data_IF_191060595184
#
_entry.id   IF_191060595184
#
_cell.length_a   1.000
_cell.length_b   1.000
_cell.length_c   1.000
_cell.angle_alpha   90.00
_cell.angle_beta   90.00
_cell.angle_gamma   90.00
#
_symmetry.space_group_name_H-M   'P 1'
#
loop_
_entity.id
_entity.type
_entity.pdbx_description
1 polymer ?
#
# COMPACT_ATOMS: atom_id res chain seq x y z
N UNK A 1 -24.63 -10.86 -62.55
CA UNK A 1 -23.28 -10.75 -62.37
C UNK A 1 -22.69 -9.49 -61.80
N UNK A 2 -22.77 -9.65 -60.36
CA UNK A 2 -22.59 -8.31 -59.86
C UNK A 2 -22.81 -7.95 -58.39
N UNK A 3 -23.21 -9.01 -57.37
CA UNK A 3 -23.26 -8.30 -56.01
C UNK A 3 -22.06 -7.33 -55.46
N UNK A 4 -22.84 -6.86 -54.56
CA UNK A 4 -21.72 -5.67 -53.85
C UNK A 4 -21.76 -5.88 -52.69
N UNK A 5 -20.68 -6.43 -51.69
CA UNK A 5 -19.91 -6.73 -50.96
C UNK A 5 -20.43 -6.04 -49.80
N UNK A 6 -21.38 -6.66 -48.91
CA UNK A 6 -21.32 -6.25 -47.64
C UNK A 6 -20.18 -6.22 -46.90
N UNK A 7 -19.33 -5.62 -46.80
CA UNK A 7 -18.05 -5.24 -45.55
C UNK A 7 -18.95 -5.23 -44.35
N UNK A 8 -18.43 -6.20 -43.50
CA UNK A 8 -19.12 -6.88 -42.16
C UNK A 8 -18.39 -5.50 -41.13
N UNK A 9 -18.81 -5.15 -40.47
CA UNK A 9 -18.12 -4.16 -39.73
C UNK A 9 -17.89 -4.74 -38.42
N UNK A 10 -16.53 -5.19 -38.13
CA UNK A 10 -16.15 -5.78 -36.78
C UNK A 10 -16.46 -4.93 -35.87
N UNK A 11 -17.39 -5.12 -34.81
CA UNK A 11 -17.96 -4.54 -33.57
C UNK A 11 -16.68 -4.79 -32.71
N UNK A 12 -16.02 -3.87 -32.39
CA UNK A 12 -14.99 -3.44 -31.67
C UNK A 12 -15.93 -3.38 -29.86
N UNK A 13 -16.52 -4.76 -29.74
CA UNK A 13 -16.89 -5.04 -28.53
C UNK A 13 -15.83 -4.46 -27.38
N UNK A 14 -16.35 -4.02 -26.31
CA UNK A 14 -15.77 -2.70 -25.21
C UNK A 14 -14.90 -3.52 -24.55
N UNK A 15 -13.59 -3.92 -24.88
CA UNK A 15 -12.85 -4.95 -23.99
C UNK A 15 -12.69 -4.62 -22.40
N UNK A 16 -12.91 -3.66 -22.09
CA UNK A 16 -13.54 -3.03 -20.61
C UNK A 16 -14.21 -3.39 -19.94
N UNK A 17 -15.55 -3.94 -20.55
CA UNK A 17 -16.77 -3.77 -19.59
C UNK A 17 -16.61 -5.40 -19.47
N UNK A 18 -16.32 -6.40 -20.28
CA UNK A 18 -16.05 -7.73 -20.19
C UNK A 18 -15.57 -7.99 -18.31
N UNK A 19 -14.59 -7.46 -17.98
CA UNK A 19 -13.10 -7.93 -16.47
C UNK A 19 -14.35 -7.83 -15.47
N UNK A 20 -14.64 -6.27 -15.25
CA UNK A 20 -15.44 -5.71 -14.12
C UNK A 20 -16.51 -6.78 -13.65
N UNK A 21 -17.26 -7.32 -14.65
CA UNK A 21 -18.42 -8.09 -14.98
C UNK A 21 -17.94 -9.78 -14.59
N UNK A 22 -16.87 -9.81 -15.38
CA UNK A 22 -16.48 -11.81 -14.86
C UNK A 22 -16.30 -11.52 -13.48
N UNK A 23 -14.83 -10.29 -13.08
CA UNK A 23 -14.71 -10.38 -11.26
C UNK A 23 -15.91 -10.17 -10.54
N UNK A 24 -16.95 -9.34 -10.71
CA UNK A 24 -18.14 -9.39 -9.97
C UNK A 24 -18.55 -10.84 -10.36
N UNK A 25 -19.08 -11.88 -11.34
CA UNK A 25 -19.99 -12.79 -11.04
C UNK A 25 -19.36 -14.09 -10.47
N UNK A 26 -17.59 -14.14 -10.83
CA UNK A 26 -17.24 -14.97 -10.24
C UNK A 26 -17.36 -14.57 -8.66
N UNK A 27 -16.47 -13.52 -8.30
CA UNK A 27 -16.90 -13.46 -6.36
C UNK A 27 -17.88 -13.36 -5.91
N UNK A 28 -19.04 -13.11 -6.56
CA UNK A 28 -20.19 -13.40 -6.74
C UNK A 28 -21.09 -14.28 -6.26
N UNK A 29 -20.54 -15.36 -7.34
CA UNK A 29 -21.32 -16.60 -7.01
C UNK A 29 -20.10 -17.81 -6.04
N UNK A 30 -19.29 -17.36 -5.75
CA UNK A 30 -18.16 -17.56 -4.78
C UNK A 30 -19.00 -17.67 -3.36
N UNK A 31 -19.87 -16.58 -3.51
CA UNK A 31 -20.75 -16.38 -2.12
C UNK A 31 -21.67 -17.66 -1.65
N UNK A 32 -22.18 -17.78 -2.84
CA UNK A 32 -23.13 -19.00 -3.04
C UNK A 32 -22.93 -20.50 -3.20
N UNK A 33 -21.82 -21.13 -4.19
CA UNK A 33 -21.45 -22.03 -4.41
C UNK A 33 -20.22 -22.53 -4.17
N UNK A 34 -19.17 -21.89 -3.32
CA UNK A 34 -18.00 -22.22 -2.40
C UNK A 34 -17.36 -22.73 -3.75
N UNK A 35 -16.01 -21.43 -4.53
CA UNK A 35 -15.18 -21.87 -5.65
C UNK A 35 -13.89 -22.61 -5.03
N UNK A 36 -13.96 -23.69 -5.12
CA UNK A 36 -12.14 -24.25 -4.79
C UNK A 36 -10.99 -23.92 -5.97
N UNK A 37 -10.56 -22.97 -5.15
CA UNK A 37 -8.83 -22.80 -6.01
C UNK A 37 -8.36 -21.55 -6.38
N UNK A 38 -9.01 -20.33 -5.71
CA UNK A 38 -7.95 -19.27 -5.39
C UNK A 38 -7.39 -18.73 -4.88
N UNK A 39 -7.05 -19.87 -3.80
CA UNK A 39 -6.07 -19.39 -3.01
C UNK A 39 -4.41 -19.88 -2.97
N UNK A 40 -3.61 -19.15 -2.52
CA UNK A 40 -2.70 -19.79 -1.83
C UNK A 40 -3.25 -20.20 -0.07
N UNK A 41 -2.92 -20.78 0.25
CA UNK A 41 -3.33 -21.20 2.18
C UNK A 41 -2.21 -20.15 2.94
N UNK A 42 -2.92 -19.26 3.38
CA UNK A 42 -2.41 -18.18 4.27
C UNK A 42 -2.54 -19.06 5.98
N UNK A 43 -1.81 -19.04 6.53
CA UNK A 43 -1.72 -19.23 8.35
C UNK A 43 -1.69 -18.23 8.75
N UNK A 44 -3.20 -17.59 9.26
CA UNK A 44 -3.76 -16.53 9.94
C UNK A 44 -3.57 -17.27 11.67
N UNK A 45 -3.26 -16.23 12.42
CA UNK A 45 -3.18 -16.83 13.80
C UNK A 45 -4.83 -17.29 13.89
N UNK A 46 -5.15 -18.41 14.23
CA UNK A 46 -6.03 -19.33 14.73
C UNK A 46 -7.08 -18.64 15.83
N UNK A 47 -6.11 -17.79 16.46
CA UNK A 47 -7.11 -16.87 17.95
C UNK A 47 -7.75 -16.32 17.25
N UNK A 48 -7.55 -15.28 16.13
CA UNK A 48 -8.30 -14.58 15.59
C UNK A 48 -9.06 -14.82 14.73
N UNK A 49 -9.50 -15.84 14.26
CA UNK A 49 -10.66 -16.54 13.41
C UNK A 49 -11.36 -16.86 14.27
N UNK A 50 -11.61 -17.06 16.21
CA UNK A 50 -12.32 -17.44 17.25
C UNK A 50 -13.60 -16.52 16.48
N UNK A 51 -13.68 -15.68 16.87
CA UNK A 51 -14.88 -14.57 16.86
C UNK A 51 -15.65 -14.74 15.53
N UNK A 52 -15.00 -14.74 14.11
CA UNK A 52 -14.97 -14.39 12.55
C UNK A 52 -16.26 -15.73 12.61
N UNK A 53 -17.39 -16.27 11.71
CA UNK A 53 -18.05 -16.82 11.69
C UNK A 53 -17.40 -17.39 10.51
N UNK A 54 -17.76 -18.72 10.58
CA UNK A 54 -16.75 -20.11 9.38
C UNK A 54 -17.50 -19.35 8.15
N UNK A 55 -18.67 -18.94 7.63
CA UNK A 55 -19.00 -18.38 6.62
C UNK A 55 -18.38 -17.53 6.01
N UNK A 56 -17.59 -16.29 6.66
CA UNK A 56 -16.89 -15.73 6.47
C UNK A 56 -15.51 -16.51 6.33
N UNK A 57 -15.10 -17.11 6.74
CA UNK A 57 -14.15 -17.94 7.13
C UNK A 57 -13.54 -18.76 5.53
N UNK A 58 -14.47 -19.24 4.78
CA UNK A 58 -14.38 -20.39 3.75
C UNK A 58 -14.77 -19.54 2.52
N UNK A 59 -15.34 -18.44 2.59
CA UNK A 59 -15.16 -17.26 1.45
C UNK A 59 -14.05 -16.46 1.59
N UNK A 60 -13.05 -17.03 1.89
CA UNK A 60 -11.53 -15.96 1.99
C UNK A 60 -10.81 -16.04 0.71
N UNK A 61 -10.11 -15.37 0.00
CA UNK A 61 -9.73 -15.38 -1.27
C UNK A 61 -8.84 -14.21 -1.56
N UNK A 62 -7.46 -15.08 -0.96
CA UNK A 62 -6.07 -13.94 -0.94
C UNK A 62 -4.97 -14.94 -0.59
N UNK A 63 -3.59 -14.47 -0.76
CA UNK A 63 -2.23 -14.83 -0.58
C UNK A 63 -1.50 -14.99 0.44
N UNK A 64 -1.78 -14.11 1.00
CA UNK A 64 -0.69 -13.56 2.03
C UNK A 64 -1.42 -13.08 2.90
N UNK A 65 -0.99 -12.61 4.39
CA UNK A 65 -1.41 -12.53 5.26
C UNK A 65 -0.60 -11.32 5.75
N UNK A 66 -1.08 -9.97 5.43
CA UNK A 66 -0.42 -8.46 5.42
C UNK A 66 -1.22 -7.96 6.98
N UNK A 67 -2.01 -8.57 7.41
CA UNK A 67 -2.60 -8.13 9.00
C UNK A 67 -1.37 -7.65 10.13
N UNK A 68 -0.28 -8.92 10.00
CA UNK A 68 0.86 -8.40 10.42
C UNK A 68 1.77 -7.30 10.45
N UNK A 69 1.25 -6.78 9.30
CA UNK A 69 2.03 -4.86 9.27
C UNK A 69 0.69 -4.07 9.83
N UNK A 70 -0.22 -4.88 11.11
CA UNK A 70 -0.92 -3.70 11.25
C UNK A 70 -0.53 -3.19 13.08
N UNK A 71 -1.16 -2.35 13.74
CA UNK A 71 -0.96 -2.02 14.96
C UNK A 71 -1.84 -1.52 15.69
N UNK A 72 -1.48 -1.99 17.31
CA UNK A 72 -2.89 -1.53 17.79
C UNK A 72 -3.23 0.45 17.90
N UNK A 73 -4.79 0.72 18.18
CA UNK A 73 -4.79 2.35 17.88
C UNK A 73 -5.06 2.84 16.06
N UNK A 74 -4.50 1.90 14.83
CA UNK A 74 -4.59 2.59 13.87
C UNK A 74 -5.79 2.45 13.08
N UNK A 75 -5.88 3.67 12.10
CA UNK A 75 -6.65 3.71 11.06
C UNK A 75 -6.48 2.95 9.76
N UNK A 76 -6.54 1.66 9.73
CA UNK A 76 -6.63 1.01 8.66
C UNK A 76 -7.69 0.78 7.42
N UNK A 77 -7.29 0.87 6.35
CA UNK A 77 -8.07 0.66 4.90
C UNK A 77 -7.63 -0.66 4.42
N UNK A 78 -8.50 -1.34 4.10
CA UNK A 78 -8.34 -2.53 3.59
C UNK A 78 -9.13 -2.72 2.27
N UNK A 79 -8.11 -2.87 0.91
CA UNK A 79 -8.77 -2.58 -0.32
C UNK A 79 -8.95 -4.23 -1.12
N UNK A 80 -9.86 -4.09 -0.93
CA UNK A 80 -10.75 -5.32 -2.06
C UNK A 80 -11.28 -6.47 -0.88
N UNK A 81 -11.45 -5.66 0.50
CA UNK A 81 -12.18 -6.63 1.65
C UNK A 81 -12.98 -7.67 1.43
N UNK A 82 -14.06 -8.10 0.15
CA UNK A 82 -14.25 -9.30 -0.32
C UNK A 82 -15.73 -9.38 1.29
N UNK A 83 -15.70 -10.50 1.49
CA UNK A 83 -16.67 -10.92 2.77
C UNK A 83 -15.81 -10.59 4.19
N UNK A 84 -14.94 -9.80 4.31
CA UNK A 84 -14.47 -8.87 6.00
C UNK A 84 -13.73 -9.75 6.26
N UNK A 85 -13.40 -10.71 6.38
CA UNK A 85 -12.12 -12.07 6.68
C UNK A 85 -11.05 -10.53 7.34
N UNK A 86 -10.34 -10.50 6.30
CA UNK A 86 -9.47 -9.55 6.47
C UNK A 86 -9.06 -8.24 7.96
N UNK A 87 -10.70 -7.67 7.19
CA UNK A 87 -10.53 -6.75 7.98
C UNK A 87 -11.11 -7.12 9.95
N UNK A 88 -12.36 -7.92 9.86
CA UNK A 88 -12.26 -8.56 11.00
C UNK A 88 -10.98 -8.74 11.95
N UNK A 89 -10.13 -9.40 11.27
CA UNK A 89 -8.85 -10.14 11.79
C UNK A 89 -8.30 -8.76 12.32
N UNK A 90 -7.54 -7.79 11.80
CA UNK A 90 -7.40 -6.71 11.69
C UNK A 90 -8.15 -5.65 12.63
N UNK A 91 -9.71 -5.86 12.95
CA UNK A 91 -10.57 -5.09 14.26
C UNK A 91 -10.07 -5.23 15.23
N UNK A 92 -9.28 -6.71 15.67
CA UNK A 92 -8.95 -7.28 16.92
C UNK A 92 -7.41 -6.87 17.08
N UNK A 93 -6.41 -6.51 16.11
CA UNK A 93 -5.22 -6.41 16.36
C UNK A 93 -5.39 -4.56 16.59
N UNK A 94 -6.19 -4.02 15.71
CA UNK A 94 -6.36 -2.48 16.17
C UNK A 94 -7.18 -1.94 17.68
N UNK A 95 -7.93 -3.09 18.04
CA UNK A 95 -8.22 -3.00 19.16
C UNK A 95 -9.59 -1.69 19.09
N UNK A 96 -10.41 -1.15 20.54
CA UNK A 96 -11.01 -0.20 20.39
C UNK A 96 -11.06 1.10 20.28
N UNK A 97 -9.90 1.32 20.21
CA UNK A 97 -9.03 3.00 19.71
C UNK A 97 -8.79 2.80 18.49
N UNK A 98 -8.48 2.07 17.81
CA UNK A 98 -8.23 1.93 16.15
C UNK A 98 -9.52 1.71 15.37
N UNK A 99 -9.12 1.35 14.04
CA UNK A 99 -10.75 1.47 13.22
C UNK A 99 -10.45 0.71 11.75
N UNK A 100 -10.90 -0.14 11.17
CA UNK A 100 -10.67 -0.72 9.51
C UNK A 100 -11.75 -0.31 9.22
N UNK A 101 -11.17 -0.25 8.10
CA UNK A 101 -12.52 0.52 6.87
C UNK A 101 -12.19 -0.41 6.03
N UNK A 102 -13.01 -1.47 5.43
CA UNK A 102 -13.25 -2.25 4.15
C UNK A 102 -13.88 -1.69 2.85
N UNK A 103 -13.34 -1.73 1.84
CA UNK A 103 -13.25 -1.21 0.50
C UNK A 103 -13.91 -2.68 -0.55
N UNK A 104 -15.18 -2.58 -0.96
CA UNK A 104 -15.25 -3.61 -2.17
C UNK A 104 -16.02 -3.02 -2.89
N UNK A 105 -16.01 -3.24 -4.00
CA UNK A 105 -17.26 -3.32 -5.60
C UNK A 105 -18.07 -4.42 -5.17
N UNK A 106 -17.97 -5.11 -5.18
CA UNK A 106 -18.93 -6.67 -5.47
C UNK A 106 -19.73 -6.24 -3.80
N UNK A 107 -21.48 -6.23 -4.65
CA UNK A 107 -22.23 -5.55 -3.58
C UNK A 107 -22.62 -6.42 -2.28
N UNK A 108 -22.53 -8.76 -2.81
CA UNK A 108 -23.29 -9.57 -2.36
C UNK A 108 -21.80 -9.92 -1.23
N UNK A 109 -20.25 -9.63 -1.46
CA UNK A 109 -19.21 -9.61 -0.49
C UNK A 109 -19.72 -8.61 0.44
N UNK A 110 -20.15 -7.40 0.11
CA UNK A 110 -20.25 -6.33 0.84
C UNK A 110 -21.28 -6.66 2.24
N UNK A 111 -22.54 -7.36 1.86
CA UNK A 111 -23.54 -7.94 2.33
C UNK A 111 -23.23 -9.23 3.14
N UNK A 112 -22.50 -9.48 3.08
CA UNK A 112 -22.02 -10.79 3.85
C UNK A 112 -21.34 -10.25 4.69
N UNK A 113 -20.19 -9.21 4.67
CA UNK A 113 -19.39 -8.54 5.21
C UNK A 113 -20.20 -7.82 6.55
N UNK A 114 -21.26 -7.00 6.17
CA UNK A 114 -22.10 -6.04 6.77
C UNK A 114 -22.95 -7.13 7.82
N UNK A 115 -23.36 -8.27 7.22
CA UNK A 115 -24.19 -9.52 7.94
C UNK A 115 -23.91 -9.80 9.42
N UNK A 116 -22.66 -9.87 9.67
CA UNK A 116 -21.96 -9.98 11.04
C UNK A 116 -21.02 -9.30 11.76
N UNK A 117 -21.58 -7.82 11.31
CA UNK A 117 -20.72 -6.84 11.45
C UNK A 117 -20.90 -6.40 13.07
N UNK A 118 -22.12 -6.21 13.25
CA UNK A 118 -23.11 -5.91 14.74
C UNK A 118 -22.97 -7.47 15.88
N UNK A 119 -22.96 -8.49 15.38
CA UNK A 119 -22.84 -9.54 16.15
C UNK A 119 -21.37 -9.97 16.46
N UNK A 120 -19.92 -9.37 15.59
CA UNK A 120 -18.71 -9.83 15.89
C UNK A 120 -18.47 -8.58 16.94
N UNK A 121 -18.73 -7.19 16.44
CA UNK A 121 -18.54 -5.87 17.34
C UNK A 121 -19.06 -6.25 18.86
N UNK A 122 -20.34 -7.31 19.22
CA UNK A 122 -21.20 -7.42 20.36
C UNK A 122 -19.81 -8.48 21.20
N UNK A 123 -19.30 -9.32 20.60
CA UNK A 123 -18.45 -10.65 21.00
C UNK A 123 -17.30 -9.90 21.42
N UNK A 124 -16.42 -8.82 20.63
CA UNK A 124 -15.26 -8.00 21.06
C UNK A 124 -15.74 -6.88 22.08
N UNK A 125 -16.65 -6.61 21.90
CA UNK A 125 -16.98 -5.11 23.36
C UNK A 125 -16.74 -4.13 22.37
N UNK A 126 -16.25 -4.00 21.38
CA UNK A 126 -16.13 -2.41 20.58
C UNK A 126 -16.59 -2.86 18.95
N UNK A 127 -17.31 -1.45 18.70
CA UNK A 127 -17.37 -1.74 16.60
C UNK A 127 -16.35 -0.62 16.01
N UNK A 128 -15.52 -1.28 15.33
CA UNK A 128 -14.71 -0.48 14.89
C UNK A 128 -14.42 -0.62 13.55
N UNK A 129 -15.39 -1.63 13.28
CA UNK A 129 -14.94 -1.73 11.22
C UNK A 129 -16.24 -1.35 10.62
N UNK A 130 -15.66 -0.49 9.37
CA UNK A 130 -16.66 -0.16 8.55
C UNK A 130 -16.41 -0.66 7.16
N UNK A 131 -17.79 -0.93 6.22
CA UNK A 131 -18.02 -1.66 5.49
C UNK A 131 -18.33 -0.55 3.90
N UNK A 132 -17.62 -0.02 2.91
CA UNK A 132 -18.02 0.24 2.52
C UNK A 132 -18.25 -0.01 0.78
N UNK A 133 -19.21 0.66 -0.24
CA UNK A 133 -19.01 0.22 -1.72
C UNK A 133 -18.03 1.62 -3.07
N UNK A 134 -16.85 0.56 -3.24
CA UNK A 134 -15.97 1.69 -4.17
C UNK A 134 -14.86 1.09 -5.02
N UNK A 135 -14.82 1.38 -5.79
CA UNK A 135 -13.34 1.20 -6.70
C UNK A 135 -12.14 1.17 -6.03
N UNK A 136 -11.38 0.37 -5.80
CA UNK A 136 -10.09 0.70 -5.56
C UNK A 136 -8.85 1.81 -5.92
N UNK A 137 -9.07 2.20 -7.25
CA UNK A 137 -8.49 2.94 -7.90
C UNK A 137 -9.13 4.28 -8.29
N UNK A 138 -10.36 4.18 -7.21
CA UNK A 138 -11.45 5.51 -7.01
C UNK A 138 -11.74 6.01 -5.77
N UNK A 139 -10.95 6.39 -4.57
CA UNK A 139 -11.39 5.93 -3.39
C UNK A 139 -11.77 7.50 -3.02
N UNK A 140 -12.48 8.57 -3.62
CA UNK A 140 -13.05 9.48 -3.91
C UNK A 140 -14.44 9.24 -4.12
N UNK A 141 -15.12 8.37 -5.19
CA UNK A 141 -16.27 8.34 -5.29
C UNK A 141 -17.33 7.28 -4.18
N UNK A 142 -17.86 7.82 -3.76
CA UNK A 142 -19.10 6.63 -2.63
C UNK A 142 -20.14 6.07 -3.68
N UNK A 143 -19.75 5.10 -4.57
CA UNK A 143 -20.95 4.07 -4.99
C UNK A 143 -22.37 3.85 -3.84
N UNK A 144 -22.40 3.71 -2.77
CA UNK A 144 -23.59 3.68 -1.99
C UNK A 144 -24.52 5.01 -2.36
N UNK A 145 -23.68 6.06 -1.98
CA UNK A 145 -24.34 7.83 -2.34
C UNK A 145 -25.19 7.86 -3.83
N UNK A 146 -24.21 7.13 -5.04
CA UNK A 146 -24.62 7.36 -5.99
C UNK A 146 -25.55 6.64 -6.56
N UNK A 147 -25.60 4.87 -5.47
CA UNK A 147 -27.00 4.38 -6.19
C UNK A 147 -27.91 5.23 -5.21
N UNK A 148 -27.95 5.36 -4.24
CA UNK A 148 -29.08 6.27 -3.52
C UNK A 148 -29.70 7.20 -4.36
N UNK A 149 -28.99 8.02 -5.16
CA UNK A 149 -28.83 8.94 -6.00
C UNK A 149 -30.10 8.55 -7.32
N UNK A 150 -29.45 7.46 -8.12
CA UNK A 150 -29.66 6.97 -8.99
C UNK A 150 -31.49 6.08 -8.37
N UNK A 151 -31.39 5.56 -7.43
CA UNK A 151 -33.17 5.46 -6.95
C UNK A 151 -33.99 6.73 -7.06
N UNK A 152 -33.59 7.61 -6.91
CA UNK A 152 -34.34 9.02 -6.61
C UNK A 152 -34.57 9.59 -8.61
N UNK A 153 -33.44 9.47 -8.92
CA UNK A 153 -33.20 10.28 -10.08
C UNK A 153 -32.72 9.32 -11.18
N UNK A 154 -33.79 8.71 -11.91
CA UNK A 154 -33.21 7.72 -12.66
C UNK A 154 -32.65 8.22 -14.10
N UNK A 155 -31.84 7.70 -14.79
CA UNK A 155 -31.06 8.27 -15.95
C UNK A 155 -32.45 7.96 -17.21
N UNK A 156 -32.97 8.83 -17.84
CA UNK A 156 -33.76 8.69 -19.25
C UNK A 156 -32.90 9.58 -20.19
N UNK A 157 -32.32 10.81 -20.15
CA UNK A 157 -31.84 11.47 -20.97
C UNK A 157 -30.11 11.34 -20.75
N UNK A 158 -29.50 12.42 -21.47
CA UNK A 158 -28.41 13.28 -21.64
C UNK A 158 -28.17 13.93 -20.89
N UNK A 159 -29.01 14.55 -19.90
CA UNK A 159 -29.15 15.83 -19.74
C UNK A 159 -29.17 15.19 -18.11
N UNK A 160 -30.18 13.81 -18.21
CA UNK A 160 -30.33 13.61 -16.61
C UNK A 160 -28.55 12.92 -16.27
N UNK A 161 -27.62 12.01 -17.34
CA UNK A 161 -26.50 12.03 -17.04
C UNK A 161 -25.47 12.37 -16.81
N UNK A 162 -25.69 14.38 -17.44
CA UNK A 162 -24.95 15.36 -17.08
C UNK A 162 -24.86 15.72 -15.33
N UNK A 163 -26.24 15.39 -14.99
CA UNK A 163 -26.55 15.67 -13.04
C UNK A 163 -26.28 15.08 -12.70
N UNK A 164 -25.89 13.32 -12.67
CA UNK A 164 -25.29 12.77 -12.05
C UNK A 164 -23.91 13.07 -12.01
N UNK A 165 -23.07 13.03 -13.32
CA UNK A 165 -21.96 13.65 -13.02
C UNK A 165 -21.67 14.50 -12.50
N UNK A 166 -22.48 15.44 -11.82
CA UNK A 166 -22.34 16.87 -11.17
C UNK A 166 -22.43 16.71 -9.98
N UNK A 167 -23.29 15.42 -9.55
CA UNK A 167 -23.54 14.97 -8.54
C UNK A 167 -22.02 14.02 -8.14
N UNK A 168 -22.45 13.28 -8.91
CA UNK A 168 -20.74 12.66 -8.53
C UNK A 168 -19.26 13.35 -7.85
N UNK A 169 -19.01 14.57 -8.92
CA UNK A 169 -17.91 15.19 -8.94
C UNK A 169 -18.04 16.02 -7.55
N UNK A 170 -19.88 16.62 -6.93
CA UNK A 170 -19.86 16.98 -6.14
C UNK A 170 -19.54 16.02 -4.60
N UNK A 171 -20.00 15.03 -4.79
CA UNK A 171 -19.45 14.16 -3.54
C UNK A 171 -18.29 14.01 -3.45
N UNK A 172 -17.17 13.31 -4.38
CA UNK A 172 -16.01 13.12 -4.38
C UNK A 172 -15.14 14.53 -3.60
N UNK A 173 -15.72 15.83 -3.77
CA UNK A 173 -15.01 17.01 -3.06
C UNK A 173 -15.71 16.65 -2.00
N UNK A 174 -17.37 16.65 -1.84
CA UNK A 174 -17.53 16.95 -0.34
C UNK A 174 -17.89 16.31 0.79
N UNK A 175 -17.54 14.82 0.35
CA UNK A 175 -18.11 13.52 1.05
C UNK A 175 -17.43 12.51 0.29
N UNK A 176 -15.85 12.42 -0.05
CA UNK A 176 -15.00 11.46 -0.79
C UNK A 176 -15.38 9.81 -0.20
N UNK A 177 -15.47 9.30 -0.32
CA UNK A 177 -15.37 7.70 -0.15
C UNK A 177 -14.30 7.59 0.79
N UNK A 178 -12.90 7.94 0.85
CA UNK A 178 -12.09 8.07 1.89
C UNK A 178 -11.24 9.19 1.72
N UNK A 179 -11.12 10.35 2.61
CA UNK A 179 -10.58 11.17 3.04
C UNK A 179 -9.41 11.20 2.90
N UNK A 180 -8.50 12.71 2.01
CA UNK A 180 -7.20 12.97 2.05
C UNK A 180 -6.41 12.38 3.64
N UNK A 181 -5.40 12.38 3.63
CA UNK A 181 -4.74 11.95 4.56
C UNK A 181 -4.90 11.39 5.85
N UNK A 182 -5.62 10.46 5.79
CA UNK A 182 -7.33 9.62 7.12
C UNK A 182 -6.61 8.69 7.55
N UNK A 183 -5.76 7.85 6.91
CA UNK A 183 -5.30 6.58 7.05
C UNK A 183 -3.57 5.76 7.63
N UNK A 184 -3.61 5.36 8.64
CA UNK A 184 -2.48 4.90 8.93
C UNK A 184 -1.63 3.75 8.86
N UNK A 185 -2.00 3.18 7.90
CA UNK A 185 -1.75 1.54 7.08
C UNK A 185 -3.47 1.18 6.01
N UNK A 186 -2.62 1.20 4.51
CA UNK A 186 -3.29 0.31 3.87
C UNK A 186 -2.85 -0.84 3.84
N UNK A 187 -4.37 -2.21 3.92
CA UNK A 187 -3.85 -3.44 4.00
C UNK A 187 -4.42 -4.07 2.52
N UNK A 188 -3.75 -4.85 1.85
CA UNK A 188 -4.58 -5.36 0.16
C UNK A 188 -3.79 -7.20 0.59
N UNK A 189 -4.96 -7.47 -0.18
CA UNK A 189 -4.66 -9.19 -0.50
C UNK A 189 -5.37 -9.40 -1.87
N UNK A 190 -4.19 -9.23 -2.68
CA UNK A 190 -4.75 -10.09 -3.99
C UNK A 190 -5.55 -9.63 -4.76
N UNK A 191 -6.00 -8.28 -4.78
CA UNK A 191 -6.88 -7.74 -6.23
C UNK A 191 -6.33 -6.99 -6.27
N UNK A 192 -5.02 -5.95 -6.05
CA UNK A 192 -4.31 -5.34 -7.22
C UNK A 192 -4.41 -5.49 -8.72
N UNK A 193 -4.34 -7.01 -8.90
CA UNK A 193 -4.10 -7.32 -10.18
C UNK A 193 -5.31 -7.54 -10.94
N UNK A 194 -6.68 -7.14 -9.95
CA UNK A 194 -7.80 -6.80 -10.88
C UNK A 194 -8.62 -5.82 -11.14
N UNK A 195 -7.74 -4.66 -11.02
CA UNK A 195 -7.72 -3.40 -11.54
C UNK A 195 -6.99 -3.46 -13.28
N UNK A 196 -8.00 -2.75 -13.81
CA UNK A 196 -7.60 -2.42 -15.42
C UNK A 196 -6.05 -1.53 -15.51
N UNK A 197 -5.15 -2.34 -16.25
CA UNK A 197 -3.63 -1.38 -16.85
C UNK A 197 -4.45 -0.22 -16.76
N UNK A 198 -4.75 0.52 -17.55
CA UNK A 198 -4.79 2.02 -17.85
C UNK A 198 -4.88 2.50 -16.25
N UNK A 199 -5.66 1.88 -15.05
CA UNK A 199 -6.20 2.62 -13.76
C UNK A 199 -5.25 2.40 -12.76
N UNK A 200 -4.36 1.27 -13.02
CA UNK A 200 -3.46 1.01 -11.78
C UNK A 200 -2.53 2.45 -11.45
N UNK A 201 -2.13 2.98 -12.07
CA UNK A 201 -1.17 4.84 -11.70
C UNK A 201 -2.30 5.25 -10.70
N UNK A 202 -3.49 5.59 -11.30
CA UNK A 202 -4.62 6.30 -10.27
C UNK A 202 -4.84 5.32 -8.87
N UNK A 203 -4.82 4.19 -8.56
CA UNK A 203 -4.70 3.18 -7.27
C UNK A 203 -3.65 3.41 -6.65
N UNK A 204 -2.07 3.98 -7.29
CA UNK A 204 -1.21 3.99 -6.35
C UNK A 204 -1.37 5.71 -6.02
N UNK A 205 -1.72 6.12 -6.82
CA UNK A 205 -2.01 7.65 -6.19
C UNK A 205 -2.71 7.95 -5.67
N UNK A 206 -4.29 6.77 -5.23
CA UNK A 206 -4.86 7.15 -4.42
C UNK A 206 -4.69 6.53 -2.91
N UNK A 207 -3.61 5.34 -3.27
CA UNK A 207 -3.29 5.00 -2.16
C UNK A 207 -2.28 6.01 -1.39
N UNK A 208 -1.52 6.89 -1.70
CA UNK A 208 -0.45 7.50 -1.45
C UNK A 208 -1.80 8.84 -0.98
N UNK A 209 -2.75 9.38 -1.58
CA UNK A 209 -3.73 10.42 -1.39
C UNK A 209 -3.97 10.36 0.11
N UNK A 210 -4.49 8.86 0.27
CA UNK A 210 -5.67 8.79 1.28
C UNK A 210 -4.27 8.21 2.52
N UNK A 211 -3.39 7.93 2.60
CA UNK A 211 -2.16 7.52 3.70
C UNK A 211 -1.84 8.80 4.44
N UNK A 212 -2.03 8.71 5.70
CA UNK A 212 -1.42 10.00 6.47
C UNK A 212 -0.20 10.08 6.36
N UNK A 213 0.75 11.06 6.66
CA UNK A 213 2.37 11.38 6.74
C UNK A 213 2.94 10.43 7.89
N UNK A 214 3.76 9.89 7.21
CA UNK A 214 4.44 8.58 7.87
C UNK A 214 3.54 7.52 8.03
N UNK A 215 2.71 7.18 7.37
CA UNK A 215 1.66 5.97 7.06
C UNK A 215 2.34 5.46 6.52
N UNK A 216 1.54 3.74 6.22
CA UNK A 216 2.14 3.00 5.07
C UNK A 216 1.70 2.20 4.92
N UNK A 217 1.73 1.36 3.45
CA UNK A 217 1.31 0.14 2.60
C UNK A 217 1.92 -1.39 3.12
N UNK A 218 0.99 -2.41 2.99
CA UNK A 218 1.48 -3.25 3.60
C UNK A 218 0.67 -4.42 2.31
N UNK A 219 1.25 -4.56 1.31
CA UNK A 219 0.12 -5.11 0.05
C UNK A 219 0.91 -6.54 0.08
N UNK A 220 0.05 -8.04 0.02
CA UNK A 220 0.17 -9.33 -0.74
C UNK A 220 -0.11 -9.28 -1.81
N UNK A 221 0.15 -9.89 -3.15
CA UNK A 221 -0.31 -9.58 -4.57
C UNK A 221 0.68 -10.84 -5.38
N UNK A 222 -0.07 -11.26 -6.02
CA UNK A 222 0.86 -12.46 -7.05
C UNK A 222 1.30 -11.47 -8.40
N UNK A 223 2.82 -11.57 -8.47
CA UNK A 223 3.81 -10.96 -9.46
C UNK A 223 4.00 -12.38 -10.66
N UNK A 224 4.31 -11.83 -11.54
CA UNK A 224 4.98 -12.87 -12.84
C UNK A 224 6.80 -12.51 -12.95
N UNK A 225 7.33 -12.99 -13.30
CA UNK A 225 8.38 -13.42 -13.84
C UNK A 225 8.71 -12.62 -15.04
N UNK A 226 7.77 -13.09 -16.10
CA UNK A 226 7.70 -12.63 -17.35
C UNK A 226 6.91 -11.42 -17.56
N UNK A 227 6.55 -10.65 -18.81
CA UNK A 227 5.35 -9.82 -19.20
C UNK A 227 4.21 -10.67 -19.46
N UNK A 228 3.27 -10.68 -18.84
CA UNK A 228 2.24 -11.37 -19.48
C UNK A 228 1.61 -11.18 -20.99
N UNK A 229 1.51 -11.97 -21.72
CA UNK A 229 0.74 -11.85 -23.41
C UNK A 229 -0.39 -10.99 -23.33
N UNK A 230 -0.85 -10.69 -24.32
CA UNK A 230 -1.99 -9.90 -24.43
C UNK A 230 -3.27 -10.67 -25.01
N UNK A 231 -2.99 -11.75 -25.09
CA UNK A 231 -4.01 -13.14 -24.85
C UNK A 231 -4.25 -14.06 -23.96
N UNK A 232 -3.41 -13.64 -23.12
CA UNK A 232 -3.57 -14.02 -21.67
C UNK A 232 -3.96 -13.12 -20.87
N UNK A 233 -4.32 -11.83 -21.48
CA UNK A 233 -4.66 -10.40 -20.33
C UNK A 233 -6.09 -10.31 -21.48
N UNK A 234 -6.44 -10.62 -22.07
CA UNK A 234 -7.78 -10.85 -22.37
C UNK A 234 -8.98 -11.91 -22.37
N UNK A 235 -8.32 -12.99 -21.51
CA UNK A 235 -8.67 -13.89 -21.23
C UNK A 235 -9.61 -13.83 -19.39
N UNK A 236 -11.05 -13.90 -19.87
CA UNK A 236 -11.33 -13.62 -18.39
C UNK A 236 -11.62 -14.46 -17.43
N UNK A 237 -10.88 -16.07 -16.87
CA UNK A 237 -10.91 -16.92 -16.78
C UNK A 237 -9.70 -16.67 -15.72
N UNK A 238 -8.69 -16.12 -16.95
CA UNK A 238 -6.73 -15.60 -15.82
C UNK A 238 -6.89 -14.35 -15.36
N UNK A 239 -7.60 -13.90 -15.82
CA UNK A 239 -8.03 -12.57 -15.28
C UNK A 239 -8.65 -12.47 -14.39
N UNK A 240 -9.74 -13.17 -13.72
CA UNK A 240 -10.59 -13.43 -12.62
C UNK A 240 -9.69 -14.40 -11.64
N UNK A 241 -8.91 -15.01 -11.73
CA UNK A 241 -8.18 -15.64 -11.09
C UNK A 241 -6.49 -14.98 -10.81
N UNK A 242 -6.69 -13.56 -10.85
CA UNK A 242 -5.26 -12.52 -10.35
C UNK A 242 -4.01 -13.27 -10.96
N UNK A 243 -3.95 -14.07 -12.74
CA UNK A 243 -3.25 -14.16 -13.14
C UNK A 243 -2.75 -13.44 -14.28
N UNK A 244 -3.50 -13.16 -15.07
CA UNK A 244 -3.50 -12.04 -16.00
C UNK A 244 -3.43 -10.90 -15.81
N UNK A 245 -3.53 -10.19 -15.08
CA UNK A 245 -2.98 -8.55 -14.43
C UNK A 245 -2.02 -8.68 -13.63
N UNK A 246 -1.70 -9.63 -13.52
CA UNK A 246 -0.10 -9.16 -12.73
C UNK A 246 0.84 -8.49 -13.17
N UNK A 247 1.63 -7.77 -11.87
CA UNK A 247 2.23 -7.17 -12.60
C UNK A 247 4.02 -7.88 -12.68
N UNK A 248 4.23 -7.70 -13.16
CA UNK A 248 5.99 -7.48 -13.53
C UNK A 248 7.19 -7.44 -12.29
N UNK A 249 7.37 -8.36 -11.72
CA UNK A 249 8.15 -8.35 -10.55
C UNK A 249 8.80 -7.09 -10.33
N UNK A 250 9.73 -6.56 -11.04
CA UNK A 250 9.97 -5.00 -11.07
C UNK A 250 9.05 -3.76 -11.24
N UNK A 251 8.26 -4.27 -12.04
CA UNK A 251 6.88 -2.86 -12.35
C UNK A 251 6.18 -2.54 -11.01
N UNK A 252 6.25 -3.96 -10.03
CA UNK A 252 5.16 -3.69 -9.29
C UNK A 252 5.97 -3.01 -8.05
N UNK A 253 6.59 -2.74 -7.44
CA UNK A 253 8.35 -1.84 -6.73
C UNK A 253 8.20 -1.13 -7.65
N UNK A 254 8.25 -0.67 -8.95
CA UNK A 254 8.47 0.70 -9.27
C UNK A 254 7.18 1.55 -9.10
N UNK A 255 6.49 1.23 -9.42
CA UNK A 255 4.71 1.60 -8.94
C UNK A 255 4.87 2.56 -7.94
N UNK A 256 5.57 1.88 -7.18
CA UNK A 256 5.31 2.49 -5.78
C UNK A 256 5.86 3.39 -5.81
N UNK A 257 7.35 3.44 -6.58
CA UNK A 257 8.38 4.64 -6.53
C UNK A 257 7.54 5.92 -7.24
N UNK A 258 7.09 5.53 -8.32
CA UNK A 258 6.28 6.71 -9.41
C UNK A 258 5.30 7.16 -8.24
N UNK A 259 4.61 6.81 -7.87
CA UNK A 259 3.65 7.18 -6.62
C UNK A 259 4.37 8.25 -5.60
N UNK A 260 5.55 7.97 -5.64
CA UNK A 260 6.61 9.02 -4.52
C UNK A 260 6.56 8.23 -2.97
N UNK A 261 6.06 7.10 -2.83
CA UNK A 261 6.70 6.07 -1.61
C UNK A 261 8.32 5.85 -1.73
N UNK A 262 8.14 5.20 -0.18
CA UNK A 262 9.70 5.04 0.03
C UNK A 262 9.66 4.35 1.06
N UNK A 263 11.01 3.53 0.94
CA UNK A 263 11.50 2.52 1.86
C UNK A 263 10.48 1.38 1.60
N UNK A 264 10.79 1.40 0.38
CA UNK A 264 10.12 -0.05 -0.23
C UNK A 264 10.74 -1.18 0.32
N UNK A 265 10.02 -1.84 0.53
CA UNK A 265 10.83 -3.31 1.40
C UNK A 265 10.04 -4.81 0.86
N UNK A 266 10.95 -5.77 0.39
CA UNK A 266 10.01 -7.29 0.33
C UNK A 266 10.17 -7.81 1.74
N UNK A 267 8.96 -7.78 2.02
CA UNK A 267 9.02 -8.52 3.57
C UNK A 267 8.75 -9.97 3.36
N UNK A 268 8.22 -10.56 2.43
CA UNK A 268 8.08 -12.12 1.83
C UNK A 268 8.03 -12.14 0.17
N UNK A 269 8.55 -13.56 -0.09
CA UNK A 269 8.67 -13.63 -1.68
C UNK A 269 8.90 -15.20 -1.53
N UNK A 270 7.74 -15.61 -1.84
CA UNK A 270 7.65 -17.11 -2.35
C UNK A 270 8.47 -17.98 -3.23
N UNK A 271 9.27 -18.79 -2.81
CA UNK A 271 10.42 -19.71 -3.74
C UNK A 271 9.60 -20.30 -5.04
N UNK A 272 8.88 -20.71 -4.39
CA UNK A 272 8.09 -21.45 -5.32
C UNK A 272 6.76 -20.76 -6.25
N UNK A 273 6.99 -21.01 -7.65
CA UNK A 273 5.60 -20.42 -7.98
C UNK A 273 4.20 -21.15 -7.56
N UNK A 274 3.03 -20.19 -7.13
CA UNK A 274 1.73 -20.81 -6.67
C UNK A 274 1.69 -21.75 -7.97
N UNK A 275 1.43 -20.34 -9.41
CA UNK A 275 1.32 -21.29 -10.74
C UNK A 275 2.05 -21.04 -11.91
N UNK A 276 2.39 -21.89 -12.90
CA UNK A 276 2.74 -22.03 -14.00
C UNK A 276 2.08 -21.63 -14.99
N UNK A 277 2.04 -20.51 -15.98
CA UNK A 277 0.83 -20.71 -17.27
C UNK A 277 2.23 -20.22 -18.64
N UNK A 278 2.14 -21.21 -19.39
CA UNK A 278 2.78 -21.04 -21.03
C UNK A 278 3.99 -20.88 -20.83
N UNK A 279 4.32 -21.11 -18.95
CA UNK A 279 6.03 -20.84 -18.92
C UNK A 279 6.32 -19.60 -17.98
N UNK A 280 5.56 -19.11 -17.88
CA UNK A 280 5.58 -17.71 -17.12
C UNK A 280 4.89 -18.31 -15.72
N UNK A 281 6.01 -17.70 -14.74
CA UNK A 281 5.74 -18.41 -13.30
C UNK A 281 5.41 -17.35 -12.54
N UNK A 282 3.78 -17.45 -11.07
CA UNK A 282 3.27 -16.94 -10.50
C UNK A 282 3.96 -16.85 -9.36
N UNK A 283 4.14 -15.84 -8.96
CA UNK A 283 4.73 -15.63 -6.93
C UNK A 283 3.84 -14.91 -6.34
N UNK A 284 3.72 -15.04 -5.09
CA UNK A 284 3.39 -14.47 -4.43
C UNK A 284 4.21 -13.17 -3.43
N UNK A 285 4.01 -12.26 -3.73
CA UNK A 285 5.72 -10.93 -2.87
C UNK A 285 4.22 -10.83 -1.56
N UNK A 286 5.11 -10.15 -0.88
CA UNK A 286 4.54 -9.07 0.20
C UNK A 286 5.17 -7.93 0.38
N UNK A 287 4.93 -6.69 0.23
CA UNK A 287 5.68 -5.80 -0.02
C UNK A 287 5.07 -4.59 1.21
N UNK A 288 5.82 -3.70 1.84
CA UNK A 288 5.66 -2.86 2.74
C UNK A 288 6.47 -1.20 1.62
N UNK A 289 6.02 -0.29 1.80
CA UNK A 289 5.91 1.59 1.61
C UNK A 289 5.58 2.34 2.55
N UNK A 290 6.25 3.54 2.66
CA UNK A 290 5.93 4.39 3.17
C UNK A 290 5.99 5.90 2.50
N UNK A 291 4.52 6.97 2.91
CA UNK A 291 4.36 8.04 2.67
C UNK A 291 5.06 9.05 4.06
N UNK A 292 5.61 10.35 3.31
CA UNK A 292 6.37 10.94 4.46
C UNK A 292 7.51 12.05 3.50
N UNK A 293 7.81 11.41 2.36
CA UNK A 293 9.19 12.27 1.44
C UNK A 293 8.53 13.96 0.85
N UNK A 294 7.25 14.89 1.50
CA UNK A 294 7.08 15.76 1.67
C UNK A 294 7.78 16.97 2.11
N UNK A 295 7.73 17.85 1.72
CA UNK A 295 8.43 19.37 2.29
C UNK A 295 9.14 19.56 2.01
N UNK A 296 9.93 20.73 2.69
CA UNK A 296 11.51 21.22 2.27
C UNK A 296 12.47 20.70 2.89
N UNK A 297 13.33 20.52 2.30
CA UNK A 297 15.05 20.38 2.46
C UNK A 297 15.61 21.38 3.41
N UNK A 298 15.92 21.21 4.45
CA UNK A 298 16.54 22.26 5.69
C UNK A 298 17.83 21.57 6.15
N UNK A 299 18.58 22.49 6.28
CA UNK A 299 19.91 22.65 6.85
C UNK A 299 19.89 22.38 8.26
N UNK A 300 20.38 21.50 8.97
CA UNK A 300 20.16 21.23 10.09
C UNK A 300 22.04 21.07 10.75
N UNK A 301 22.79 21.32 9.78
CA UNK A 301 24.29 20.46 10.23
C UNK A 301 24.20 18.89 10.58
N UNK A 302 23.13 18.25 10.20
CA UNK A 302 23.25 16.73 10.55
C UNK A 302 23.81 15.87 9.54
N UNK A 303 24.08 14.94 10.03
CA UNK A 303 24.61 13.84 9.35
C UNK A 303 23.99 11.83 9.75
N UNK A 304 24.51 11.36 8.63
CA UNK A 304 24.49 10.05 8.83
C UNK A 304 25.51 9.06 8.10
N UNK A 305 25.63 8.33 8.45
CA UNK A 305 27.11 7.35 8.26
C UNK A 305 25.91 5.43 8.14
N UNK A 306 26.19 5.04 6.87
CA UNK A 306 25.38 4.30 6.31
C UNK A 306 26.49 3.48 6.94
N UNK A 307 25.72 2.03 7.47
CA UNK A 307 26.64 1.30 8.41
C UNK A 307 27.01 -0.18 7.62
N UNK A 308 26.64 -0.26 6.33
CA UNK A 308 26.59 -1.32 5.09
C UNK A 308 26.10 -2.38 5.28
N UNK A 309 25.63 -3.86 4.33
CA UNK A 309 27.23 -4.29 4.03
C UNK A 309 27.75 -3.52 2.67
N UNK A 310 26.66 -3.38 1.85
CA UNK A 310 27.20 -2.68 0.83
C UNK A 310 28.52 -1.60 0.93
N UNK A 311 29.47 -1.76 -0.19
CA UNK A 311 30.29 -0.56 -0.29
C UNK A 311 29.49 0.98 -0.13
N UNK A 312 28.70 0.72 -0.95
CA UNK A 312 28.04 2.18 -1.00
C UNK A 312 26.66 1.32 -1.51
N UNK A 313 25.88 2.25 -1.08
CA UNK A 313 23.86 2.27 -1.83
C UNK A 313 23.35 3.85 -2.10
N UNK A 314 22.66 3.77 -2.55
CA UNK A 314 22.01 4.94 -3.37
C UNK A 314 20.38 5.01 -2.68
N UNK A 315 19.35 5.49 -2.16
CA UNK A 315 18.30 5.73 -1.55
C UNK A 315 17.54 6.00 -3.02
N UNK A 316 15.97 5.60 -2.74
CA UNK A 316 15.09 6.49 -3.22
C UNK A 316 14.94 8.09 -3.33
N UNK A 317 16.06 8.86 -3.22
CA UNK A 317 16.43 10.37 -3.71
C UNK A 317 17.50 10.51 -4.52
N UNK A 318 18.19 9.29 -4.72
CA UNK A 318 19.62 9.49 -5.12
C UNK A 318 20.41 9.57 -4.78
N UNK A 319 20.47 9.82 -3.34
CA UNK A 319 21.75 9.97 -2.76
C UNK A 319 22.31 9.07 -2.51
N UNK A 320 23.62 8.99 -3.02
CA UNK A 320 25.37 8.28 -3.18
C UNK A 320 25.47 8.05 -1.20
N UNK A 321 25.07 6.91 -0.77
CA UNK A 321 25.67 6.65 0.97
C UNK A 321 27.51 5.72 1.02
N UNK A 322 28.23 6.18 0.77
CA UNK A 322 29.46 5.06 0.76
C UNK A 322 29.53 5.26 2.77
N UNK A 323 29.18 2.88 2.86
CA UNK A 323 29.83 2.96 4.05
C UNK A 323 31.10 3.62 4.93
N UNK A 324 30.02 3.58 5.93
CA UNK A 324 31.55 4.75 7.16
C UNK A 324 31.70 5.80 6.53
N UNK A 325 31.29 6.42 6.09
CA UNK A 325 31.73 8.06 5.11
C UNK A 325 30.02 8.92 5.91
N UNK A 326 30.67 9.97 6.77
CA UNK A 326 29.43 10.67 7.00
C UNK A 326 28.84 11.49 5.96
N UNK A 327 27.96 11.06 5.58
CA UNK A 327 27.10 12.52 4.71
C UNK A 327 26.30 13.19 5.15
N UNK A 328 26.31 14.17 4.62
CA UNK A 328 25.36 15.57 5.14
C UNK A 328 23.53 15.25 4.78
N UNK A 329 22.69 15.24 5.03
CA UNK A 329 21.56 15.39 4.89
C UNK A 329 20.79 16.29 5.30
N UNK A 330 19.41 16.71 4.90
CA UNK A 330 18.68 17.72 5.43
C UNK A 330 17.73 16.75 6.50
N UNK A 331 17.10 17.39 7.37
CA UNK A 331 16.37 16.84 8.30
C UNK A 331 15.25 16.26 8.23
N UNK A 332 14.78 16.06 7.19
CA UNK A 332 13.52 15.04 6.78
C UNK A 332 14.51 13.56 6.23
N UNK A 333 15.38 13.79 5.71
CA UNK A 333 16.03 12.41 5.49
C UNK A 333 16.67 12.25 7.06
N UNK A 334 17.27 13.32 8.01
CA UNK A 334 17.57 12.77 9.00
C UNK A 334 17.09 11.51 9.75
N UNK A 335 15.14 12.49 9.32
CA UNK A 335 14.19 11.84 10.31
C UNK A 335 13.81 10.83 9.58
N UNK A 336 13.76 10.21 8.46
CA UNK A 336 13.25 9.05 7.75
C UNK A 336 14.48 8.14 8.31
N UNK A 337 15.60 8.83 8.33
CA UNK A 337 16.76 7.30 8.25
C UNK A 337 16.19 7.06 10.23
N UNK A 338 15.86 7.69 11.01
CA UNK A 338 16.10 7.58 12.21
C UNK A 338 15.09 6.35 12.68
N UNK A 339 14.20 6.06 11.28
CA UNK A 339 12.79 5.19 11.67
C UNK A 339 12.96 3.65 10.81
N UNK A 340 11.67 3.26 11.39
CA UNK A 340 11.75 1.51 10.35
C UNK A 340 11.91 2.38 8.83
N UNK A 341 12.13 1.57 7.85
CA UNK A 341 12.58 -0.06 8.08
C UNK A 341 14.52 0.80 7.95
N UNK A 342 15.09 1.90 8.03
CA UNK A 342 16.23 2.35 7.55
C UNK A 342 17.34 2.45 8.93
N UNK A 343 16.06 2.62 10.17
CA UNK A 343 16.97 3.10 11.74
C UNK A 343 18.24 2.12 11.76
N UNK A 344 18.02 0.97 11.61
CA UNK A 344 19.07 -0.34 11.81
C UNK A 344 20.44 -0.30 10.65
N UNK A 345 20.08 -0.07 9.81
CA UNK A 345 21.22 0.58 8.31
C UNK A 345 21.99 1.87 8.61
N UNK A 346 21.65 3.40 9.24
CA UNK A 346 22.44 4.00 9.52
C UNK A 346 22.68 4.40 11.00
N UNK A 347 23.79 4.78 10.92
CA UNK A 347 24.34 5.67 12.40
C UNK A 347 24.41 7.02 12.06
N UNK A 348 23.03 7.51 13.09
CA UNK A 348 22.74 9.00 12.96
C UNK A 348 23.93 9.97 13.76
N UNK A 349 24.38 11.44 13.01
CA UNK A 349 25.42 11.90 14.06
C UNK A 349 24.30 13.59 13.83
N UNK A 350 23.55 13.65 15.03
CA UNK A 350 23.32 14.75 15.08
C UNK A 350 24.71 16.27 15.07
N UNK A 351 24.10 17.22 15.29
CA UNK A 351 24.94 18.73 15.30
C UNK A 351 25.15 18.47 17.17
N UNK A 352 26.21 19.35 17.18
CA UNK A 352 26.47 19.65 19.16
C UNK A 352 25.44 20.45 19.49
N UNK A 353 25.27 21.29 18.62
CA UNK A 353 23.80 22.24 19.25
C UNK A 353 23.22 22.36 18.09
N UNK A 354 21.93 22.24 18.53
CA UNK A 354 21.09 22.36 17.82
C UNK A 354 20.64 23.42 16.91
N UNK A 355 20.55 23.65 15.83
CA UNK A 355 20.01 24.92 14.84
C UNK A 355 18.72 24.95 14.81
N UNK A 356 18.43 26.94 15.36
CA UNK A 356 17.20 26.50 15.33
C UNK A 356 16.46 27.24 14.05
N UNK A 357 15.27 26.69 13.81
CA UNK A 357 14.79 26.64 12.47
C UNK A 357 14.48 27.89 11.99
N UNK A 358 14.72 29.35 12.88
CA UNK A 358 14.68 30.64 11.91
C UNK A 358 15.94 30.79 11.91
N UNK A 359 17.33 30.55 12.10
CA UNK A 359 18.50 29.98 11.35
C UNK A 359 18.97 29.04 10.75
N UNK A 360 17.94 27.92 10.28
CA UNK A 360 18.04 26.99 9.33
C UNK A 360 17.93 27.45 7.75
N UNK A 361 19.04 26.85 7.35
CA UNK A 361 19.50 27.30 5.63
C UNK A 361 18.34 26.10 4.86
N UNK A 362 18.35 26.71 3.49
CA UNK A 362 18.32 25.53 2.48
C UNK A 362 19.29 24.48 2.26
N UNK A 363 18.64 23.11 2.69
CA UNK A 363 19.81 22.24 2.02
C UNK A 363 19.77 21.93 0.71
N UNK A 364 20.81 21.31 -0.22
CA UNK A 364 20.94 21.42 -1.32
C UNK A 364 20.46 19.76 -1.41
N UNK A 365 19.30 19.09 -1.32
CA UNK A 365 19.26 17.83 -1.75
C UNK A 365 20.26 17.09 -3.23
N UNK A 366 20.71 18.05 -4.07
CA UNK A 366 21.01 17.30 -5.54
C UNK A 366 22.28 16.98 -5.35
N UNK A 367 22.97 16.90 -4.14
CA UNK A 367 24.49 17.07 -4.27
C UNK A 367 24.52 16.64 -3.28
N UNK A 368 25.57 15.21 -3.38
CA UNK A 368 26.33 14.00 -2.27
C UNK A 368 27.31 14.91 -1.30
N UNK A 369 26.91 15.67 -0.44
CA UNK A 369 28.14 16.70 0.40
C UNK A 369 29.02 15.20 1.61
N UNK A 370 29.63 14.87 1.32
CA UNK A 370 30.31 14.32 2.46
C UNK A 370 30.54 15.79 3.32
N UNK A 371 30.25 15.51 4.87
CA UNK A 371 29.79 16.32 5.56
C UNK A 371 31.53 16.42 6.49
N UNK A 372 31.91 17.93 6.72
CA UNK A 372 33.13 17.76 7.27
C UNK A 372 32.95 17.59 8.93
N UNK A 373 33.41 16.96 9.68
CA UNK A 373 33.56 17.01 11.03
C UNK A 373 32.97 17.71 12.04
N UNK A 374 33.94 18.87 11.61
CA UNK A 374 33.66 20.27 11.89
C UNK A 374 32.20 20.92 11.70
N UNK A 375 31.14 21.03 10.81
CA UNK A 375 30.35 21.13 10.80
C UNK A 375 29.03 20.35 11.59
N UNK A 376 29.42 19.54 12.00
CA UNK A 376 28.73 18.66 13.62
C UNK A 376 29.05 19.31 14.46
N UNK A 377 29.72 19.59 15.23
CA UNK A 377 30.68 20.05 16.25
C UNK A 377 30.72 21.69 16.40
N UNK A 378 30.48 22.23 15.64
CA UNK A 378 30.69 23.73 15.18
C UNK A 378 32.05 23.79 15.05
N UNK A 379 32.00 25.15 14.06
CA UNK A 379 32.94 25.11 13.57
C UNK A 379 34.66 25.31 14.09
N UNK A 380 34.34 26.14 15.56
CA UNK A 380 35.13 26.31 15.88
C UNK A 380 35.48 25.69 17.61
N UNK A 381 34.48 24.74 17.16
CA UNK A 381 34.99 23.41 17.96
C UNK A 381 36.16 22.84 18.98
N UNK A 382 36.91 23.59 19.55
CA UNK A 382 38.20 23.23 20.37
C UNK A 382 38.54 22.36 21.70
N UNK A 383 37.80 22.42 22.16
CA UNK A 383 37.50 21.54 23.71
C UNK A 383 38.16 20.18 23.48
N UNK A 384 38.99 19.71 23.98
CA UNK A 384 39.65 18.84 25.00
C UNK A 384 39.28 17.85 26.23
N UNK A 385 38.10 17.09 25.91
CA UNK A 385 37.81 16.21 27.04
C UNK A 385 39.03 15.27 27.37
N UNK A 386 39.51 14.62 28.28
CA UNK A 386 39.48 13.31 28.05
C UNK A 386 38.98 12.20 28.57
N UNK A 387 38.57 11.35 28.12
CA UNK A 387 38.57 10.23 28.73
C UNK A 387 38.16 9.92 29.80
N UNK A 388 37.17 9.97 30.59
CA UNK A 388 37.33 9.74 32.01
C UNK A 388 38.01 8.77 32.76
N UNK A 389 39.40 9.32 33.39
CA UNK A 389 40.15 7.62 34.08
C UNK A 389 39.14 7.01 34.59
N UNK A 390 38.42 5.99 34.56
CA UNK A 390 38.07 4.74 34.89
C UNK A 390 38.86 3.83 34.89
N UNK A 391 39.98 3.91 35.36
CA UNK A 391 41.18 3.11 35.47
C UNK A 391 41.37 2.95 37.11
N UNK A 392 41.03 2.65 37.97
CA UNK A 392 41.29 2.19 39.03
C UNK A 392 42.46 1.16 39.21
N UNK A 393 43.46 1.61 40.32
CA UNK A 393 44.98 0.37 40.33
C UNK A 393 44.35 -0.60 40.47
N UNK A 394 44.43 -1.60 39.06
CA UNK A 394 44.75 -2.89 38.95
C UNK A 394 43.81 -3.71 38.02
N UNK A 395 43.43 -2.58 36.66
CA UNK A 395 42.23 -2.99 35.82
C UNK A 395 43.26 -3.52 34.64
N UNK A 396 43.73 -4.04 34.43
CA UNK A 396 44.14 -4.95 33.14
C UNK A 396 43.10 -4.86 31.63
N UNK A 397 42.53 -3.68 31.28
CA UNK A 397 41.62 -3.66 30.19
C UNK A 397 42.18 -2.64 29.13
N UNK A 398 43.04 -2.60 27.67
CA UNK A 398 42.32 -3.63 26.39
C UNK A 398 43.68 -3.26 25.92
N UNK A 399 43.98 -4.16 25.05
CA UNK A 399 45.23 -4.60 23.89
C UNK A 399 44.89 -3.08 22.88
#
# INVERSE_FOLDING_TARGET
MGEVGQEKIHETNGVGAGFEQAVLQRYGSAVSDGEPGLCVPVDYDRALLKVIPDEIIEKDFGCGDPSKHVREGEMVLDLGSGSGKSCYIMSQIVGARGKVIGIDFNPEMLKLARKYQISIGDKLGFHNTEFRRGKIQDLRTNLDLVEQYLQQHPIRSVSDLADLQGYEEKIRHEQPLVADDSIDVIVSNCVLNLVRPEDKKTLFAEMYRVLKRGGRVAISDIVSDEPVPEHMVRDPELWSGCVSGAFLEEEFLRAFEEAKFYGIHIEDFQSQPYRTVEGIEFRSITITAYKGKEGSCVERNQAVIYRGPWKQVMDDDNHILPRGARIAVCEKTFELYSKPPYQDQFILVPPRQEVPTEEAGVFDCSRDHRRHPRETKGIDYKATSAAGNICGSGSNCCP
#
